data_IF_989295919352
#
_entry.id   IF_989295919352
#
_cell.length_a   1.000
_cell.length_b   1.000
_cell.length_c   1.000
_cell.angle_alpha   90.00
_cell.angle_beta   90.00
_cell.angle_gamma   90.00
#
_symmetry.space_group_name_H-M   'P 1'
#
loop_
_entity.id
_entity.type
_entity.pdbx_description
1 polymer ?
#
# COMPACT_ATOMS: atom_id res chain seq x y z
N UNK A 1 -14.29 -0.61 84.38
CA UNK A 1 -13.79 0.62 84.29
C UNK A 1 -12.51 1.03 83.33
N UNK A 2 -12.64 0.19 82.32
CA UNK A 2 -11.44 0.98 81.18
C UNK A 2 -12.47 1.32 80.08
N UNK A 3 -13.32 1.64 79.61
CA UNK A 3 -14.19 1.80 78.13
C UNK A 3 -13.94 3.73 77.84
N UNK A 4 -13.84 4.64 78.67
CA UNK A 4 -14.01 5.64 78.15
C UNK A 4 -12.83 6.20 78.00
N UNK A 5 -11.59 5.50 78.30
CA UNK A 5 -10.20 5.78 78.07
C UNK A 5 -9.83 5.38 76.60
N UNK A 6 -10.57 4.51 76.53
CA UNK A 6 -9.84 3.44 74.73
C UNK A 6 -10.34 4.45 73.88
N UNK A 7 -11.80 4.96 74.05
CA UNK A 7 -12.51 5.89 73.40
C UNK A 7 -11.95 7.42 72.58
N UNK A 8 -11.42 7.78 73.80
CA UNK A 8 -10.91 9.49 73.80
C UNK A 8 -9.65 9.03 73.41
N UNK A 9 -8.79 7.95 73.52
CA UNK A 9 -7.20 8.17 72.71
C UNK A 9 -7.73 7.41 71.42
N UNK A 10 -8.64 6.34 71.13
CA UNK A 10 -9.48 5.93 69.65
C UNK A 10 -9.48 7.78 68.92
N UNK A 11 -10.00 8.58 69.51
CA UNK A 11 -10.28 9.65 68.65
C UNK A 11 -9.35 10.61 68.23
N UNK A 12 -8.41 10.85 69.41
CA UNK A 12 -6.93 11.21 69.04
C UNK A 12 -6.26 10.82 67.82
N UNK A 13 -6.10 9.43 68.49
CA UNK A 13 -5.49 8.54 67.31
C UNK A 13 -5.93 8.85 65.83
N UNK A 14 -7.34 8.79 65.31
CA UNK A 14 -8.06 9.26 64.49
C UNK A 14 -8.31 10.48 63.69
N UNK A 15 -7.91 11.37 64.69
CA UNK A 15 -7.63 12.77 64.29
C UNK A 15 -6.62 12.95 63.75
N UNK A 16 -5.15 12.47 64.05
CA UNK A 16 -3.84 12.46 63.83
C UNK A 16 -3.91 11.70 62.82
N UNK A 17 -4.19 10.47 62.08
CA UNK A 17 -4.04 10.06 61.22
C UNK A 17 -4.47 9.62 60.54
N UNK A 18 -6.06 9.51 60.59
CA UNK A 18 -6.76 9.61 59.50
C UNK A 18 -6.68 10.74 58.04
N UNK A 19 -6.66 11.90 58.41
CA UNK A 19 -6.52 13.40 57.62
C UNK A 19 -4.88 12.94 57.05
N UNK A 20 -3.62 12.77 57.32
CA UNK A 20 -2.63 13.18 56.56
C UNK A 20 -2.79 11.48 55.42
N UNK A 21 -3.33 10.23 56.07
CA UNK A 21 -3.61 9.43 54.98
C UNK A 21 -4.60 9.08 54.11
N UNK A 22 -5.58 9.95 54.52
CA UNK A 22 -6.55 10.38 53.28
C UNK A 22 -5.74 11.14 52.15
N UNK A 23 -4.98 12.05 52.58
CA UNK A 23 -4.06 13.20 51.93
C UNK A 23 -3.58 12.73 50.94
N UNK A 24 -2.66 11.84 51.22
CA UNK A 24 -1.94 10.65 50.85
C UNK A 24 -2.19 10.02 49.77
N UNK A 25 -3.90 9.28 50.10
CA UNK A 25 -3.68 8.47 49.46
C UNK A 25 -4.57 9.62 48.14
N UNK A 26 -5.37 10.75 48.46
CA UNK A 26 -5.63 11.66 47.62
C UNK A 26 -4.22 12.07 46.48
N UNK A 27 -3.35 11.92 46.94
CA UNK A 27 -2.26 12.70 46.32
C UNK A 27 -1.93 11.74 45.33
N UNK A 28 -1.81 10.61 45.87
CA UNK A 28 -1.48 9.10 45.09
C UNK A 28 -2.33 8.69 43.92
N UNK A 29 -3.67 8.81 44.52
CA UNK A 29 -4.97 8.81 43.83
C UNK A 29 -4.67 9.98 42.10
N UNK A 30 -4.13 10.97 42.80
CA UNK A 30 -4.41 11.90 41.69
C UNK A 30 -2.97 11.66 40.51
N UNK A 31 -2.04 11.83 40.86
CA UNK A 31 -0.89 11.31 40.60
C UNK A 31 -0.89 10.10 39.36
N UNK A 32 -1.78 9.12 39.96
CA UNK A 32 -1.88 7.96 38.63
C UNK A 32 -2.90 8.57 37.79
N UNK A 33 -3.87 9.27 37.79
CA UNK A 33 -4.85 9.86 36.74
C UNK A 33 -3.74 10.23 35.69
N UNK A 34 -3.21 11.36 36.74
CA UNK A 34 -2.53 12.29 36.03
C UNK A 34 -1.41 11.17 34.88
N UNK A 35 -0.71 10.65 35.44
CA UNK A 35 0.28 9.12 34.53
C UNK A 35 -0.89 8.77 33.68
N UNK A 36 -2.21 8.11 33.83
CA UNK A 36 -2.35 7.58 32.36
C UNK A 36 -3.21 8.81 31.44
N UNK A 37 -3.67 9.40 31.93
CA UNK A 37 -4.20 10.41 31.09
C UNK A 37 -2.89 11.02 30.21
N UNK A 38 -1.44 11.65 30.46
CA UNK A 38 -0.42 12.10 29.71
C UNK A 38 0.13 10.95 29.21
N UNK A 39 -0.01 9.54 29.47
CA UNK A 39 0.40 8.36 29.24
C UNK A 39 -0.57 7.89 27.62
N UNK A 40 -1.18 7.88 27.63
CA UNK A 40 -2.57 8.02 26.53
C UNK A 40 -2.42 9.11 25.58
N UNK A 41 -1.72 10.22 25.75
CA UNK A 41 -2.02 11.51 24.97
C UNK A 41 -0.25 11.29 24.24
N UNK A 42 0.56 10.49 25.02
CA UNK A 42 2.14 10.24 24.67
C UNK A 42 1.82 8.87 23.78
N UNK A 43 0.81 8.14 24.07
CA UNK A 43 0.71 6.60 22.73
C UNK A 43 0.10 7.04 21.60
N UNK A 44 -0.96 7.88 21.55
CA UNK A 44 -1.70 8.41 20.75
C UNK A 44 -0.88 9.59 20.07
N UNK A 45 0.23 10.68 20.24
CA UNK A 45 0.75 10.97 19.31
C UNK A 45 1.87 10.57 18.98
N UNK A 46 2.72 8.95 19.02
CA UNK A 46 3.49 8.64 19.04
C UNK A 46 2.91 7.70 17.54
N UNK A 47 1.90 7.29 17.99
CA UNK A 47 1.15 6.28 17.13
C UNK A 47 0.79 7.26 16.02
N UNK A 48 0.29 8.73 15.83
CA UNK A 48 -0.24 9.37 14.59
C UNK A 48 1.01 9.42 14.32
N UNK A 49 2.17 10.25 14.90
CA UNK A 49 3.53 10.18 14.23
C UNK A 49 3.98 9.36 13.21
N UNK A 50 3.97 8.29 13.85
CA UNK A 50 4.25 6.97 13.00
C UNK A 50 3.64 6.77 11.99
N UNK A 51 1.93 6.72 12.18
CA UNK A 51 1.33 6.33 10.58
C UNK A 51 1.65 7.80 9.52
N UNK A 52 1.51 9.08 10.17
CA UNK A 52 2.05 10.20 9.03
C UNK A 52 3.55 9.37 8.13
N UNK A 53 4.50 9.16 8.86
CA UNK A 53 5.53 8.58 8.77
C UNK A 53 5.32 7.71 7.58
N UNK A 54 4.75 6.21 7.84
CA UNK A 54 4.09 5.17 7.07
C UNK A 54 3.51 5.79 5.71
N UNK A 55 2.63 6.62 5.64
CA UNK A 55 2.04 7.49 4.83
C UNK A 55 2.71 8.00 3.78
N UNK A 56 3.61 9.12 4.27
CA UNK A 56 4.30 9.74 3.59
C UNK A 56 5.81 8.76 2.56
N UNK A 57 6.44 7.23 3.73
CA UNK A 57 6.94 6.64 2.67
C UNK A 57 6.23 6.34 1.87
N UNK A 58 4.76 5.45 2.02
CA UNK A 58 3.80 5.23 0.52
C UNK A 58 3.51 5.86 -0.77
N UNK A 59 3.36 7.02 -0.06
CA UNK A 59 2.81 8.11 -1.26
C UNK A 59 4.45 8.39 -2.22
N UNK A 60 5.68 8.08 -1.16
CA UNK A 60 7.18 8.46 -2.19
C UNK A 60 7.39 7.34 -2.85
N UNK A 61 7.21 5.96 -2.36
CA UNK A 61 7.09 4.59 -3.27
C UNK A 61 6.04 5.04 -4.94
N UNK A 62 4.79 5.43 -4.60
CA UNK A 62 4.05 5.12 -5.66
C UNK A 62 4.25 6.25 -6.42
N UNK A 63 5.40 7.25 -5.95
CA UNK A 63 5.88 8.55 -7.05
C UNK A 63 6.63 7.60 -7.41
N UNK A 64 7.41 7.26 -6.96
CA UNK A 64 8.25 6.65 -7.51
C UNK A 64 8.00 5.66 -8.65
N UNK A 65 7.02 4.68 -8.33
CA UNK A 65 6.65 3.93 -9.05
C UNK A 65 6.11 5.05 -10.70
N UNK A 66 5.28 5.56 -10.09
CA UNK A 66 4.92 6.34 -11.27
C UNK A 66 5.47 7.32 -12.38
N UNK A 67 6.69 7.65 -11.96
CA UNK A 67 8.01 8.37 -12.15
C UNK A 67 8.55 7.23 -13.60
N UNK A 68 8.33 6.13 -12.74
CA UNK A 68 9.19 4.58 -13.67
C UNK A 68 8.11 4.56 -14.83
N UNK A 69 6.72 4.39 -14.46
CA UNK A 69 5.75 4.45 -15.56
C UNK A 69 5.98 5.33 -16.84
N UNK A 70 5.82 6.81 -16.17
CA UNK A 70 6.14 7.68 -17.44
C UNK A 70 7.49 7.64 -17.89
N UNK A 71 8.49 7.37 -17.92
CA UNK A 71 9.58 7.28 -18.19
C UNK A 71 9.35 6.04 -19.47
N UNK A 72 9.09 4.81 -18.99
CA UNK A 72 9.23 3.89 -19.96
C UNK A 72 8.02 4.42 -21.04
N UNK A 73 6.94 5.23 -20.65
CA UNK A 73 5.69 5.47 -21.36
C UNK A 73 6.47 6.51 -22.42
N UNK A 74 7.60 7.26 -22.21
CA UNK A 74 7.95 8.10 -23.15
C UNK A 74 9.01 7.86 -24.16
N UNK A 75 9.62 6.10 -23.78
CA UNK A 75 10.59 5.71 -24.44
C UNK A 75 10.04 5.51 -26.34
N UNK A 76 10.86 5.70 -26.96
CA UNK A 76 10.54 5.91 -28.22
C UNK A 76 10.60 4.75 -29.00
N UNK A 77 11.20 3.59 -28.80
CA UNK A 77 10.46 2.29 -29.08
C UNK A 77 8.65 1.91 -28.81
N UNK A 78 8.02 2.77 -27.72
CA UNK A 78 7.05 2.92 -27.96
C UNK A 78 6.41 3.89 -28.58
N UNK A 79 6.67 4.53 -28.71
CA UNK A 79 6.52 5.63 -30.28
C UNK A 79 6.48 4.80 -31.74
N UNK A 80 7.48 3.90 -31.85
CA UNK A 80 7.85 3.65 -32.92
C UNK A 80 6.83 2.29 -33.40
N UNK A 81 6.26 1.78 -32.42
CA UNK A 81 5.39 0.83 -32.50
C UNK A 81 3.97 1.03 -32.99
N UNK A 82 3.83 2.02 -33.65
CA UNK A 82 2.53 2.66 -34.29
C UNK A 82 3.09 2.49 -35.73
N UNK A 83 4.13 2.60 -36.41
CA UNK A 83 4.87 2.27 -37.42
C UNK A 83 4.61 0.95 -38.16
N UNK A 84 3.69 0.02 -39.16
CA UNK A 84 3.59 -0.90 -39.41
C UNK A 84 4.69 -1.45 -39.65
N UNK A 85 5.76 -0.90 -40.59
CA UNK A 85 7.18 -1.52 -40.63
C UNK A 85 8.17 -1.38 -40.04
N UNK A 86 8.29 -2.40 -39.20
CA UNK A 86 9.81 -2.22 -38.06
C UNK A 86 8.98 -2.86 -36.67
N UNK A 87 7.59 -3.43 -36.58
CA UNK A 87 6.90 -3.67 -35.58
C UNK A 87 7.13 -4.78 -34.28
N UNK A 88 8.09 -5.74 -35.16
CA UNK A 88 8.70 -6.73 -34.50
C UNK A 88 9.93 -6.69 -33.96
N UNK A 89 10.93 -5.65 -34.74
CA UNK A 89 12.12 -5.27 -33.69
C UNK A 89 11.90 -4.50 -32.84
N UNK A 90 10.82 -3.42 -32.90
CA UNK A 90 10.28 -2.45 -31.47
C UNK A 90 10.10 -3.39 -30.49
N UNK A 91 9.19 -4.50 -30.34
CA UNK A 91 8.27 -5.30 -29.62
C UNK A 91 9.64 -5.71 -28.43
N UNK A 92 10.66 -6.26 -29.38
CA UNK A 92 11.44 -7.41 -29.26
C UNK A 92 12.22 -6.16 -28.17
N UNK A 93 12.81 -4.84 -28.40
CA UNK A 93 13.89 -3.84 -27.80
C UNK A 93 12.41 -3.38 -26.58
N UNK A 94 11.50 -3.13 -26.89
CA UNK A 94 10.86 -2.98 -25.50
C UNK A 94 10.20 -3.38 -24.67
N UNK A 95 10.60 -5.26 -25.06
CA UNK A 95 10.30 -6.35 -24.16
C UNK A 95 11.64 -6.48 -23.50
N UNK A 96 12.93 -6.18 -24.05
CA UNK A 96 14.17 -5.77 -23.13
C UNK A 96 14.15 -4.67 -21.95
N UNK A 97 13.65 -3.61 -22.65
CA UNK A 97 13.21 -2.29 -21.40
C UNK A 97 13.16 -2.69 -20.40
N UNK A 98 11.27 -3.68 -20.75
CA UNK A 98 10.73 -3.37 -19.52
C UNK A 98 11.07 -4.95 -18.97
N UNK A 99 12.00 -6.35 -19.07
CA UNK A 99 13.03 -7.07 -18.58
C UNK A 99 13.56 -6.17 -17.86
N UNK A 100 14.27 -5.75 -18.34
CA UNK A 100 15.50 -4.96 -18.00
C UNK A 100 14.74 -4.01 -16.23
N UNK A 101 14.10 -2.98 -16.73
CA UNK A 101 13.46 -2.16 -15.41
C UNK A 101 12.69 -3.39 -14.65
N UNK A 102 12.22 -4.48 -15.26
CA UNK A 102 11.37 -5.34 -13.55
C UNK A 102 12.73 -5.75 -13.24
N UNK A 103 13.46 -6.04 -13.81
CA UNK A 103 14.82 -6.59 -12.87
C UNK A 103 15.24 -5.56 -11.74
N UNK A 104 15.76 -4.64 -12.05
CA UNK A 104 16.38 -3.40 -11.76
C UNK A 104 15.40 -3.18 -10.46
N UNK A 105 14.54 -2.81 -10.60
CA UNK A 105 13.36 -2.43 -9.14
C UNK A 105 12.36 -3.29 -8.43
N UNK A 106 13.07 -4.79 -8.97
CA UNK A 106 12.37 -6.33 -8.42
C UNK A 106 10.68 -5.94 -7.62
N UNK A 107 9.91 -5.04 -7.69
CA UNK A 107 8.49 -5.26 -7.30
C UNK A 107 7.63 -4.93 -8.40
N UNK A 108 8.00 -4.74 -9.25
CA UNK A 108 6.64 -4.35 -10.84
C UNK A 108 6.71 -6.31 -11.14
N UNK A 109 5.74 -6.52 -10.48
CA UNK A 109 5.34 -8.42 -11.02
C UNK A 109 5.15 -8.20 -12.37
N UNK A 110 4.61 -7.33 -12.74
CA UNK A 110 4.52 -7.06 -14.80
C UNK A 110 4.30 -5.88 -15.17
N UNK A 111 5.12 -5.66 -16.17
CA UNK A 111 5.07 -4.41 -16.94
C UNK A 111 4.43 -5.12 -18.47
N UNK A 112 3.30 -4.26 -19.02
CA UNK A 112 2.87 -4.52 -20.57
C UNK A 112 2.35 -3.05 -20.81
N UNK A 113 2.26 -3.90 -22.26
CA UNK A 113 1.85 -2.35 -23.25
C UNK A 113 0.69 -3.42 -23.82
N UNK A 114 -0.75 -2.35 -23.73
CA UNK A 114 -1.75 -2.88 -24.23
C UNK A 114 -2.03 -1.64 -25.63
N UNK A 115 -2.68 -2.38 -26.61
CA UNK A 115 -2.98 -1.24 -27.84
C UNK A 115 -4.18 -0.91 -27.81
N UNK A 116 -4.68 -0.05 -28.91
CA UNK A 116 -6.01 0.67 -28.76
C UNK A 116 -7.29 -0.01 -28.24
N UNK A 117 -6.86 -1.64 -28.58
CA UNK A 117 -8.04 -2.86 -28.48
C UNK A 117 -7.91 -3.08 -27.27
N UNK A 118 -7.12 -3.22 -26.24
CA UNK A 118 -6.97 -3.65 -25.24
C UNK A 118 -6.51 -5.26 -25.00
N UNK A 119 -5.08 -5.60 -26.13
CA UNK A 119 -4.85 -6.73 -26.32
C UNK A 119 -3.44 -6.25 -25.98
N UNK A 120 -2.74 -6.91 -25.25
CA UNK A 120 -1.36 -6.99 -25.22
C UNK A 120 -0.17 -7.54 -25.96
N UNK A 121 0.44 -6.40 -26.59
CA UNK A 121 1.51 -6.57 -27.49
C UNK A 121 3.22 -7.11 -26.61
N UNK A 122 3.07 -6.84 -25.49
CA UNK A 122 4.51 -6.93 -25.02
C UNK A 122 4.01 -7.51 -23.26
N UNK A 123 4.46 -8.03 -22.90
CA UNK A 123 4.36 -8.36 -21.81
C UNK A 123 5.69 -9.04 -20.80
N UNK A 124 5.84 -8.16 -19.85
CA UNK A 124 6.90 -9.26 -19.14
C UNK A 124 6.59 -9.38 -17.76
N UNK A 125 7.01 -10.52 -17.20
CA UNK A 125 6.74 -10.80 -15.87
C UNK A 125 7.98 -10.74 -14.97
N UNK A 126 7.70 -10.53 -13.89
CA UNK A 126 8.99 -10.55 -13.05
C UNK A 126 8.87 -11.89 -11.68
N UNK A 127 9.74 -12.75 -11.93
CA UNK A 127 9.80 -14.05 -10.97
C UNK A 127 10.95 -14.73 -10.13
N UNK A 128 11.21 -14.67 -9.51
CA UNK A 128 12.14 -15.08 -8.57
C UNK A 128 13.70 -14.40 -8.99
N UNK A 129 13.36 -13.19 -8.88
CA UNK A 129 14.42 -12.15 -9.61
C UNK A 129 14.92 -12.33 -10.76
N UNK A 130 13.87 -12.39 -11.30
CA UNK A 130 14.06 -12.58 -13.04
C UNK A 130 13.30 -11.83 -13.72
N UNK A 131 13.46 -10.94 -14.90
CA UNK A 131 12.20 -10.73 -15.69
C UNK A 131 12.52 -11.68 -17.18
N UNK A 132 11.05 -12.33 -17.08
CA UNK A 132 10.66 -13.08 -18.15
C UNK A 132 9.30 -12.86 -18.84
N UNK A 133 10.25 -12.32 -20.31
CA UNK A 133 9.29 -12.44 -21.34
C UNK A 133 8.20 -13.39 -22.02
N UNK A 134 7.05 -13.00 -21.68
CA UNK A 134 5.96 -13.11 -22.45
C UNK A 134 5.88 -13.88 -23.50
N UNK A 135 5.64 -15.39 -24.09
CA UNK A 135 5.69 -14.87 -25.42
C UNK A 135 4.20 -15.19 -26.18
N UNK A 136 4.50 -14.62 -27.47
CA UNK A 136 2.98 -14.14 -27.98
C UNK A 136 2.00 -15.06 -28.02
N UNK A 137 1.79 -16.62 -27.94
CA UNK A 137 0.91 -17.24 -27.20
C UNK A 137 0.24 -17.21 -26.34
N UNK A 138 1.14 -16.37 -25.25
CA UNK A 138 0.12 -16.45 -24.15
C UNK A 138 -0.24 -14.94 -23.87
N UNK A 139 -0.16 -14.44 -24.68
CA UNK A 139 -0.24 -12.89 -25.05
C UNK A 139 -1.94 -12.53 -24.26
N UNK A 140 -2.78 -11.73 -23.70
CA UNK A 140 -4.05 -12.12 -23.74
C UNK A 140 -4.83 -10.62 -24.49
N UNK A 141 -6.15 -10.52 -24.19
CA UNK A 141 -6.82 -9.46 -24.25
C UNK A 141 -7.84 -8.92 -22.87
N UNK A 142 -7.07 -7.56 -22.65
CA UNK A 142 -7.90 -6.98 -21.83
C UNK A 142 -8.27 -6.04 -21.93
N UNK A 143 -8.93 -6.06 -23.04
CA UNK A 143 -10.17 -4.79 -23.58
C UNK A 143 -11.23 -4.78 -22.47
N UNK A 144 -11.90 -5.58 -22.06
CA UNK A 144 -12.86 -5.61 -21.06
C UNK A 144 -12.49 -5.68 -19.59
N UNK A 145 -11.36 -5.13 -19.33
CA UNK A 145 -10.81 -4.57 -17.88
C UNK A 145 -10.94 -3.39 -17.50
N UNK A 146 -11.98 -2.88 -16.29
CA UNK A 146 -11.72 -1.29 -16.05
C UNK A 146 -10.78 -0.50 -16.02
N UNK A 147 -9.50 -1.41 -15.18
CA UNK A 147 -8.26 -0.51 -15.91
C UNK A 147 -8.02 -0.10 -17.39
N UNK A 148 -7.97 -1.03 -18.05
CA UNK A 148 -8.29 -0.22 -19.38
C UNK A 148 -9.14 0.74 -19.81
N UNK A 149 -10.86 0.77 -19.65
CA UNK A 149 -11.32 1.62 -19.82
C UNK A 149 -10.94 3.02 -18.99
N UNK A 150 -10.76 2.72 -17.99
CA UNK A 150 -10.25 3.95 -16.94
C UNK A 150 -9.01 4.79 -17.90
N UNK A 151 -7.83 3.89 -17.91
CA UNK A 151 -6.07 4.47 -18.41
C UNK A 151 -7.00 4.95 -19.73
N UNK A 152 -7.47 4.64 -20.59
CA UNK A 152 -7.87 4.81 -21.98
C UNK A 152 -8.68 6.15 -22.27
N UNK A 153 -9.41 6.38 -21.01
CA UNK A 153 -10.44 7.50 -20.61
C UNK A 153 -8.76 8.94 -20.39
N UNK A 154 -7.89 8.93 -19.32
CA UNK A 154 -7.30 9.84 -19.33
C UNK A 154 -6.30 10.41 -20.64
N UNK A 155 -6.26 11.68 -20.32
CA UNK A 155 -5.22 12.65 -21.12
C UNK A 155 -3.81 11.81 -21.49
N UNK A 156 -2.86 12.96 -22.02
CA UNK A 156 -1.68 12.93 -22.01
C UNK A 156 -1.05 13.42 -20.26
N UNK A 157 0.02 12.23 -19.58
CA UNK A 157 0.60 12.56 -18.90
C UNK A 157 0.20 12.28 -17.42
N UNK A 158 -1.17 11.74 -17.91
CA UNK A 158 -2.12 11.59 -16.53
C UNK A 158 -2.22 10.48 -16.10
N UNK A 159 -1.78 9.81 -14.83
CA UNK A 159 -1.73 8.50 -14.59
C UNK A 159 -3.12 7.66 -14.25
N UNK A 160 -3.64 7.07 -13.95
CA UNK A 160 -4.30 5.94 -13.16
C UNK A 160 -3.54 5.21 -12.92
N UNK A 161 -4.13 5.03 -11.42
CA UNK A 161 -3.61 4.26 -10.16
C UNK A 161 -5.29 3.39 -9.80
N UNK A 162 -4.85 2.07 -9.62
CA UNK A 162 -5.66 1.04 -8.95
C UNK A 162 -6.07 1.31 -8.10
N UNK A 163 -7.05 1.00 -6.98
CA UNK A 163 -7.72 0.28 -5.83
C UNK A 163 -6.79 -0.71 -5.55
N UNK A 164 -5.83 -1.09 -4.44
CA UNK A 164 -5.26 -1.99 -4.27
C UNK A 164 -6.01 -3.21 -4.15
N UNK A 165 -6.02 -4.17 -4.78
CA UNK A 165 -6.70 -5.30 -5.44
C UNK A 165 -6.00 -6.44 -5.17
N UNK A 166 -6.44 -7.96 -5.31
CA UNK A 166 -5.73 -8.96 -6.10
C UNK A 166 -5.77 -9.20 -7.23
N UNK A 167 -4.14 -9.79 -7.63
CA UNK A 167 -3.74 -10.58 -8.90
C UNK A 167 -5.00 -11.27 -9.26
N UNK A 168 -5.66 -11.17 -10.55
CA UNK A 168 -6.17 -12.06 -11.67
C UNK A 168 -5.12 -12.52 -12.33
N UNK A 169 -5.28 -14.01 -13.07
CA UNK A 169 -5.17 -14.58 -14.15
C UNK A 169 -5.78 -15.69 -14.45
N UNK A 170 -6.32 -15.80 -15.71
CA UNK A 170 -7.29 -16.20 -16.19
C UNK A 170 -8.73 -15.98 -16.00
N UNK A 171 -9.45 -15.08 -15.59
CA UNK A 171 -10.28 -14.97 -14.63
C UNK A 171 -10.30 -15.61 -12.88
N UNK A 172 -9.51 -16.02 -12.48
CA UNK A 172 -9.12 -16.95 -10.92
C UNK A 172 -8.44 -15.57 -10.47
N UNK A 173 -8.65 -15.33 -8.89
CA UNK A 173 -7.13 -15.03 -8.15
C UNK A 173 -6.03 -16.15 -7.78
N UNK A 174 -4.95 -15.08 -8.18
CA UNK A 174 -4.06 -15.92 -8.50
C UNK A 174 -3.27 -16.30 -6.65
N UNK A 175 -2.47 -17.58 -6.68
CA UNK A 175 -2.34 -18.21 -5.86
C UNK A 175 -1.00 -18.23 -5.62
N UNK A 176 0.01 -18.13 -4.39
CA UNK A 176 -0.71 -17.22 -3.18
C UNK A 176 -0.85 -15.71 -3.70
N UNK A 177 -1.88 -15.55 -2.45
CA UNK A 177 -2.56 -14.07 -2.62
C UNK A 177 -1.22 -13.06 -2.74
N UNK A 178 -1.15 -12.45 -4.40
CA UNK A 178 -0.96 -11.22 -4.75
C UNK A 178 -1.83 -10.06 -4.27
N UNK A 179 -1.46 -9.11 -3.29
CA UNK A 179 -1.94 -7.85 -3.41
C UNK A 179 -1.08 -6.68 -4.19
N UNK A 180 -1.85 -5.98 -5.10
CA UNK A 180 -1.35 -5.38 -6.36
C UNK A 180 -1.85 -3.85 -6.56
N UNK A 181 -0.93 -2.90 -6.77
CA UNK A 181 -1.70 -1.80 -7.45
C UNK A 181 -1.36 -1.67 -8.98
N UNK A 182 -2.36 -0.97 -9.21
CA UNK A 182 -2.29 -0.76 -10.94
C UNK A 182 -1.69 0.18 -11.15
N UNK A 183 -0.62 0.82 -12.08
CA UNK A 183 -0.08 1.93 -12.33
C UNK A 183 -0.13 1.90 -14.17
N UNK A 184 -1.09 2.60 -14.34
CA UNK A 184 -1.49 3.07 -16.13
C UNK A 184 -0.98 4.32 -16.75
N UNK A 185 -0.68 4.57 -18.19
CA UNK A 185 -0.80 5.94 -18.73
C UNK A 185 -1.12 5.10 -19.69
N UNK A 186 -2.19 6.21 -20.70
CA UNK A 186 -2.19 5.82 -22.32
C UNK A 186 -0.44 6.52 -22.97
N UNK A 187 -0.48 6.09 -24.00
CA UNK A 187 0.53 6.24 -25.16
C UNK A 187 0.17 6.84 -26.27
N UNK A 188 0.65 8.08 -26.74
CA UNK A 188 0.87 8.96 -27.88
C UNK A 188 1.75 8.72 -28.57
N UNK A 189 1.32 8.89 -30.37
CA UNK A 189 2.27 9.15 -30.88
C UNK A 189 2.74 10.45 -30.89
N UNK A 190 3.69 10.85 -31.97
CA UNK A 190 4.06 11.83 -32.44
C UNK A 190 2.81 13.14 -32.45
N UNK A 191 1.60 12.94 -33.63
CA UNK A 191 1.31 13.16 -34.14
C UNK A 191 0.22 13.37 -32.59
N UNK A 192 -0.15 13.23 -31.66
CA UNK A 192 -1.61 13.04 -30.32
C UNK A 192 -2.68 12.13 -30.87
N UNK A 193 -1.85 11.07 -31.05
CA UNK A 193 -3.08 10.11 -31.60
C UNK A 193 -2.92 8.83 -30.21
N UNK A 194 -3.63 8.99 -29.90
CA UNK A 194 -3.55 7.20 -28.37
C UNK A 194 -3.21 5.89 -29.33
N UNK A 195 -2.56 5.16 -29.06
CA UNK A 195 -1.68 4.42 -29.41
C UNK A 195 -2.03 3.03 -28.77
N UNK A 196 -2.43 3.01 -27.46
CA UNK A 196 -2.61 2.22 -26.41
C UNK A 196 -2.39 3.06 -25.31
N UNK A 197 -1.74 1.95 -24.05
CA UNK A 197 -1.35 2.37 -22.71
C UNK A 197 -0.19 1.68 -22.45
N UNK A 198 0.87 2.03 -21.31
CA UNK A 198 1.53 1.08 -20.32
C UNK A 198 0.88 0.69 -19.30
N UNK A 199 0.79 -0.28 -18.64
CA UNK A 199 0.54 -0.58 -17.14
C UNK A 199 1.46 -1.61 -16.19
N UNK A 200 2.08 -1.21 -15.32
CA UNK A 200 2.75 -1.71 -14.30
C UNK A 200 1.87 -2.31 -13.09
N UNK A 201 1.93 -3.44 -12.88
CA UNK A 201 1.55 -4.02 -11.28
C UNK A 201 1.88 -4.47 -10.51
N UNK A 202 1.95 -3.16 -9.60
CA UNK A 202 3.51 -3.24 -8.78
C UNK A 202 2.72 -4.07 -7.34
N UNK A 203 3.76 -4.70 -6.22
CA UNK A 203 3.93 -5.45 -5.77
C UNK A 203 3.54 -5.08 -4.47
N UNK A 204 2.61 -4.71 -3.37
CA UNK A 204 1.99 -4.14 -2.79
C UNK A 204 2.10 -4.48 -1.46
N UNK A 205 3.22 -6.37 -1.22
CA UNK A 205 3.55 -6.62 0.17
C UNK A 205 4.46 -5.63 0.70
N UNK A 206 5.44 -5.32 0.18
CA UNK A 206 6.63 -4.54 1.00
C UNK A 206 6.14 -2.96 1.29
N UNK A 207 4.53 -2.47 0.45
CA UNK A 207 4.37 -1.57 1.37
C UNK A 207 3.50 -1.54 2.57
N UNK A 208 2.68 -2.77 2.51
CA UNK A 208 1.61 -3.55 3.42
C UNK A 208 2.99 -3.94 4.67
N UNK A 209 4.27 -4.05 4.11
CA UNK A 209 4.91 -4.07 5.21
C UNK A 209 5.41 -3.16 5.83
N UNK A 210 5.50 -2.56 5.04
CA UNK A 210 6.14 -0.76 5.87
C UNK A 210 5.24 0.13 6.65
N UNK A 211 3.91 -0.47 6.22
CA UNK A 211 3.02 0.16 7.42
C UNK A 211 3.13 -0.81 8.97
N UNK A 212 3.70 -2.05 9.10
CA UNK A 212 4.24 -2.14 9.74
C UNK A 212 5.37 -1.93 11.03
N UNK A 213 5.87 -1.40 9.98
CA UNK A 213 7.68 -1.43 10.84
C UNK A 213 7.84 -0.11 11.74
N UNK A 214 6.43 0.81 11.21
CA UNK A 214 6.49 2.02 12.05
C UNK A 214 5.56 2.03 13.47
N UNK A 215 4.98 0.58 13.67
CA UNK A 215 4.19 0.50 15.19
C UNK A 215 4.98 0.18 15.95
N UNK A 216 4.37 0.49 17.69
CA UNK A 216 4.61 0.06 18.17
C UNK A 216 4.49 -1.18 18.52
N UNK A 217 5.11 -2.34 19.40
CA UNK A 217 4.72 -3.51 19.59
C UNK A 217 3.33 -4.09 20.17
N UNK A 218 2.82 -3.18 20.26
CA UNK A 218 1.41 -3.40 21.02
C UNK A 218 0.15 -2.73 20.19
N UNK A 219 0.82 -2.25 19.08
CA UNK A 219 -0.08 -1.45 18.05
C UNK A 219 -0.76 -2.74 16.65
N UNK A 220 -1.85 -2.95 16.59
CA UNK A 220 -2.49 -3.53 15.01
C UNK A 220 -2.71 -2.53 14.11
N UNK A 221 -2.29 -2.60 13.35
CA UNK A 221 -2.91 -2.18 11.54
C UNK A 221 -3.57 -2.85 10.90
N UNK A 222 -4.71 -2.10 10.78
CA UNK A 222 -5.38 -2.80 9.93
C UNK A 222 -5.84 -1.96 8.78
N UNK A 223 -5.81 -2.36 7.28
CA UNK A 223 -5.54 -2.31 5.93
C UNK A 223 -7.13 -2.43 5.52
N UNK A 224 -7.98 -1.09 5.48
CA UNK A 224 -9.09 -1.42 4.80
C UNK A 224 -9.44 -0.59 3.31
N UNK A 225 -9.78 -0.77 2.18
CA UNK A 225 -10.20 -0.61 1.51
C UNK A 225 -11.38 0.13 1.38
N UNK A 226 -11.88 1.00 0.24
CA UNK A 226 -13.12 2.29 1.16
C UNK A 226 -14.47 1.44 0.73
N UNK A 227 -14.59 0.10 0.14
CA UNK A 227 -15.76 -0.42 0.63
C UNK A 227 -15.51 -1.17 1.96
N UNK A 228 -14.51 -1.25 2.64
CA UNK A 228 -14.61 -1.81 4.13
C UNK A 228 -14.01 -3.42 4.39
N UNK A 229 -13.49 -3.65 3.07
CA UNK A 229 -12.99 -5.30 2.75
C UNK A 229 -11.47 -4.95 3.65
N UNK A 230 -11.06 -6.04 4.53
CA UNK A 230 -9.71 -6.30 4.66
C UNK A 230 -8.61 -6.26 3.88
N UNK A 231 -7.69 -5.02 3.36
CA UNK A 231 -6.87 -5.54 3.01
C UNK A 231 -5.06 -6.18 3.66
N UNK A 232 -5.35 -6.10 5.01
CA UNK A 232 -4.68 -6.63 6.11
C UNK A 232 -5.23 -6.54 7.11
N UNK A 233 -5.59 -8.29 8.03
CA UNK A 233 -5.88 -8.44 9.26
C UNK A 233 -4.72 -8.53 10.20
N UNK A 234 -5.03 -8.89 11.26
CA UNK A 234 -4.20 -9.52 12.16
C UNK A 234 -3.40 -10.39 11.98
N UNK A 235 -4.39 -11.71 10.90
CA UNK A 235 -4.40 -13.07 10.87
C UNK A 235 -4.39 -13.35 9.35
N UNK A 236 -3.85 -14.16 9.10
CA UNK A 236 -3.78 -14.84 6.90
C UNK A 236 -5.51 -14.74 7.06
N UNK A 237 -6.18 -15.36 7.73
CA UNK A 237 -7.54 -15.55 7.31
C UNK A 237 -8.48 -14.22 7.38
N UNK A 238 -8.38 -13.05 7.53
CA UNK A 238 -8.60 -12.08 7.12
C UNK A 238 -8.91 -10.94 6.14
N UNK A 239 -7.88 -11.90 5.64
CA UNK A 239 -7.33 -11.56 4.09
C UNK A 239 -8.35 -11.66 2.92
N UNK A 240 -9.72 -12.40 3.37
CA UNK A 240 -11.14 -12.95 2.72
C UNK A 240 -11.64 -13.04 3.09
N UNK A 241 -12.72 -12.45 3.15
CA UNK A 241 -13.95 -12.83 3.05
C UNK A 241 -15.01 -11.51 2.86
N UNK A 242 -15.85 -12.36 1.53
CA UNK A 242 -16.34 -11.51 1.17
C UNK A 242 -17.68 -10.48 1.93
#
# INVERSE_FOLDING_TARGET
MKRPLIRKYGRIFALMFVPPVALLFGISAWLFNTDIENGAVLTRQSEMLSMNQSKSVFEQLLQGAMQDLMFIAAVDDLRQLAIPSGRDRYTELLALDFKSMAEEKGQFDQIRYLNTEGREIVRVNYRNGKGVIVPDSELQDKGGRYYFTETMSKDRDEVFVSPLDLNMEHGEIEMPFKPMIRLATPVFDASGNKRGMVIINYLADKLINLLDQGLSPSSSQMLLNKEGYWLKGETKADLITH
#
